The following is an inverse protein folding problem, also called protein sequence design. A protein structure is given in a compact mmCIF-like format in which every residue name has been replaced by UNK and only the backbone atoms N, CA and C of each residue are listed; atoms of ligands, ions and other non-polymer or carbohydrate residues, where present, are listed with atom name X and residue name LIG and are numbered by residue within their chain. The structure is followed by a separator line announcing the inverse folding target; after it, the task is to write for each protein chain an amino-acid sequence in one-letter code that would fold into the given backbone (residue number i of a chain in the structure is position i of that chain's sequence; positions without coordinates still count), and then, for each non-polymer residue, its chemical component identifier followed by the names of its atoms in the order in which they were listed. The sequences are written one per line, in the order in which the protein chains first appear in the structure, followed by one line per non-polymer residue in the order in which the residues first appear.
data_IF_866864715772
#
_entry.id   IF_866864715772
#
_cell.length_a   1.000
_cell.length_b   1.000
_cell.length_c   1.000
_cell.angle_alpha   90.00
_cell.angle_beta   90.00
_cell.angle_gamma   90.00
#
_symmetry.space_group_name_H-M   'P 1'
#
loop_
_entity.id
_entity.type
_entity.pdbx_description
1 polymer ?
#
# COMPACT_ATOMS: atom_id res chain seq x y z
N UNK A 1 22.11 5.10 1.83
CA UNK A 1 21.49 3.98 1.76
C UNK A 1 21.59 3.24 0.51
N UNK A 2 21.31 3.20 -0.44
CA UNK A 2 21.42 2.86 -2.20
C UNK A 2 22.39 1.72 -1.99
N UNK A 3 23.85 2.51 -1.32
CA UNK A 3 25.24 1.38 -1.44
C UNK A 3 24.71 0.60 -0.69
N UNK A 4 24.38 0.59 0.37
CA UNK A 4 24.15 -0.49 1.54
C UNK A 4 23.56 -1.14 0.92
N UNK A 5 22.31 -1.38 0.25
CA UNK A 5 21.62 -2.15 -0.39
C UNK A 5 21.76 -3.17 -2.09
N UNK A 6 23.06 -2.50 -2.88
CA UNK A 6 23.28 -3.00 -3.72
C UNK A 6 23.57 -4.19 -3.47
N UNK A 7 23.17 -4.63 -4.84
CA UNK A 7 23.09 -6.26 -5.37
C UNK A 7 21.76 -7.28 -4.76
N UNK A 8 21.14 -6.47 -3.88
CA UNK A 8 20.30 -6.91 -3.31
C UNK A 8 18.49 -7.38 -4.07
N UNK A 9 17.74 -7.94 -3.66
CA UNK A 9 16.41 -8.04 -4.62
C UNK A 9 15.70 -6.95 -4.08
N UNK A 10 14.98 -6.69 -5.32
CA UNK A 10 14.12 -5.97 -5.36
C UNK A 10 12.46 -6.25 -5.63
N UNK A 11 11.73 -6.41 -5.07
CA UNK A 11 10.31 -7.05 -6.05
C UNK A 11 9.41 -5.60 -5.88
N UNK A 12 9.00 -5.17 -6.96
CA UNK A 12 8.09 -4.69 -7.37
C UNK A 12 6.90 -4.85 -8.69
N UNK A 13 6.09 -3.57 -8.55
CA UNK A 13 5.27 -3.83 -9.77
C UNK A 13 5.83 -3.71 -11.18
N UNK A 14 6.08 -3.55 -12.69
CA UNK A 14 6.35 -3.52 -13.39
C UNK A 14 6.17 -2.14 -13.87
N UNK A 15 5.11 -1.24 -13.67
CA UNK A 15 4.42 0.18 -13.15
C UNK A 15 5.24 1.27 -13.02
N UNK A 16 6.34 0.78 -11.74
CA UNK A 16 6.96 1.47 -10.96
C UNK A 16 7.55 2.79 -11.92
N UNK A 17 8.09 1.99 -13.02
CA UNK A 17 8.94 2.99 -13.80
C UNK A 17 8.08 3.52 -14.56
N UNK A 18 6.81 3.41 -15.16
CA UNK A 18 6.07 4.59 -15.53
C UNK A 18 6.02 6.26 -14.74
N UNK A 19 5.86 7.19 -15.86
CA UNK A 19 6.11 8.39 -15.28
C UNK A 19 4.90 8.83 -14.47
N UNK A 20 5.12 9.27 -13.48
CA UNK A 20 3.63 9.80 -12.65
C UNK A 20 3.99 11.16 -12.20
N UNK A 21 2.84 11.79 -11.99
CA UNK A 21 2.60 13.12 -11.94
C UNK A 21 1.51 13.39 -10.78
N UNK A 22 1.67 14.65 -10.05
CA UNK A 22 0.95 14.96 -9.38
C UNK A 22 0.20 16.55 -9.77
N UNK A 23 -1.13 16.29 -10.46
CA UNK A 23 -2.00 17.88 -10.22
C UNK A 23 -2.05 18.51 -9.15
N UNK A 24 -1.27 19.59 -8.52
CA UNK A 24 -1.54 20.42 -7.59
C UNK A 24 -2.25 21.56 -7.98
N UNK A 25 -3.11 22.01 -8.19
CA UNK A 25 -4.22 23.20 -8.17
C UNK A 25 -3.94 23.97 -9.76
N UNK A 26 -4.18 22.94 -11.10
CA UNK A 26 -3.21 23.01 -11.92
C UNK A 26 -2.26 22.61 -12.83
N UNK A 27 -0.98 22.46 -11.82
CA UNK A 27 0.29 22.90 -11.73
C UNK A 27 0.61 20.82 -11.65
N UNK A 28 1.07 20.32 -13.04
CA UNK A 28 1.44 19.05 -13.17
C UNK A 28 3.32 19.21 -12.45
N UNK A 29 3.23 18.33 -11.53
CA UNK A 29 4.52 17.62 -11.02
C UNK A 29 5.23 16.49 -11.45
N UNK A 30 5.92 16.39 -11.59
CA UNK A 30 6.67 14.95 -12.02
C UNK A 30 6.67 14.13 -10.78
N UNK A 31 6.45 12.83 -10.07
CA UNK A 31 6.63 12.80 -8.35
C UNK A 31 7.33 10.81 -9.01
N UNK A 32 7.34 10.36 -10.16
CA UNK A 32 7.95 9.24 -10.53
C UNK A 32 9.02 8.72 -9.69
N UNK A 33 8.96 7.36 -9.58
CA UNK A 33 10.63 7.55 -9.37
C UNK A 33 11.90 7.67 -10.17
N UNK A 34 12.68 8.77 -9.29
CA UNK A 34 13.90 9.63 -9.70
C UNK A 34 15.36 8.57 -10.16
N UNK A 35 14.81 7.15 -10.87
CA UNK A 35 15.62 6.12 -11.20
C UNK A 35 15.28 5.81 -12.42
N UNK A 36 16.39 5.68 -13.26
CA UNK A 36 15.37 4.72 -14.34
C UNK A 36 15.84 3.17 -14.27
N UNK A 37 15.26 2.54 -15.01
CA UNK A 37 15.07 1.35 -15.05
C UNK A 37 16.25 0.58 -15.04
N UNK A 38 17.35 0.65 -15.83
CA UNK A 38 18.75 0.83 -15.98
C UNK A 38 19.49 1.30 -14.94
N UNK A 39 19.65 1.98 -14.33
CA UNK A 39 19.87 2.02 -13.55
C UNK A 39 19.75 0.92 -12.25
N UNK A 40 18.34 0.97 -11.87
CA UNK A 40 17.78 0.06 -10.78
C UNK A 40 18.20 -0.99 -11.07
N UNK A 41 18.24 -1.39 -12.58
CA UNK A 41 19.08 -2.91 -12.82
C UNK A 41 20.47 -3.58 -12.50
N UNK A 42 21.03 -2.21 -12.54
CA UNK A 42 22.60 -1.97 -12.47
C UNK A 42 23.09 -2.07 -11.03
N UNK A 43 22.40 -1.43 -10.23
CA UNK A 43 22.23 -1.69 -8.70
C UNK A 43 21.91 -2.90 -7.80
N UNK A 44 20.54 -3.63 -8.67
CA UNK A 44 19.95 -5.02 -8.02
C UNK A 44 19.39 -5.61 -8.31
N UNK A 45 18.90 -6.80 -8.44
CA UNK A 45 18.59 -7.80 -8.54
C UNK A 45 16.29 -7.56 -9.33
N UNK A 46 16.40 -7.43 -9.90
CA UNK A 46 14.51 -6.78 -10.20
C UNK A 46 13.79 -8.20 -10.11
N UNK A 47 12.80 -7.80 -9.24
CA UNK A 47 11.77 -8.92 -9.69
C UNK A 47 10.18 -8.16 -9.69
N UNK A 48 10.47 -8.18 -10.61
CA UNK A 48 9.35 -7.26 -11.61
C UNK A 48 7.81 -8.35 -11.64
N UNK A 49 6.55 -7.58 -11.09
CA UNK A 49 5.60 -8.84 -11.01
C UNK A 49 4.36 -8.64 -10.77
N UNK A 50 3.62 -8.50 -11.64
CA UNK A 50 1.69 -8.08 -11.30
C UNK A 50 1.18 -8.61 -10.44
N UNK A 51 1.26 -10.22 -10.45
CA UNK A 51 1.10 -10.94 -9.34
C UNK A 51 0.83 -11.28 -8.09
N UNK A 52 0.48 -11.80 -7.09
CA UNK A 52 1.31 -11.84 -6.05
C UNK A 52 2.16 -13.00 -5.71
N UNK A 53 3.51 -12.52 -5.00
CA UNK A 53 4.40 -14.07 -4.92
C UNK A 53 4.52 -14.08 -3.35
N UNK A 54 4.94 -14.72 -3.09
CA UNK A 54 5.46 -15.01 -1.56
C UNK A 54 7.27 -15.23 -1.78
N UNK A 55 8.02 -14.74 -1.26
CA UNK A 55 8.92 -14.66 -1.67
C UNK A 55 10.08 -15.53 -0.15
N UNK A 56 9.28 -15.15 0.73
CA UNK A 56 9.83 -16.25 2.11
C UNK A 56 8.39 -17.03 3.00
N UNK A 57 8.79 -17.66 3.69
CA UNK A 57 7.92 -18.15 4.33
C UNK A 57 6.89 -17.53 4.87
N UNK A 58 5.67 -17.29 4.40
CA UNK A 58 4.53 -16.70 5.19
C UNK A 58 4.89 -15.31 4.85
N UNK A 59 5.71 -15.01 3.80
CA UNK A 59 5.95 -13.18 3.38
C UNK A 59 5.50 -13.08 2.36
N UNK A 60 3.89 -12.41 1.79
CA UNK A 60 3.72 -12.37 0.27
C UNK A 60 3.84 -10.96 0.09
N UNK A 61 4.10 -10.31 -1.04
CA UNK A 61 4.45 -9.08 -1.76
C UNK A 61 2.51 -9.26 -2.52
N UNK A 62 2.00 -8.64 -2.33
CA UNK A 62 0.40 -8.18 -2.54
C UNK A 62 0.26 -8.37 -4.34
N UNK A 63 0.97 -7.64 -5.00
CA UNK A 63 1.03 -7.59 -6.63
C UNK A 63 -0.13 -6.51 -7.00
N UNK A 64 -1.11 -6.45 -8.02
CA UNK A 64 -1.70 -5.61 -7.79
C UNK A 64 -3.23 -6.01 -7.48
N UNK A 65 -3.67 -5.19 -6.10
CA UNK A 65 -4.94 -5.05 -5.65
C UNK A 65 -6.12 -5.07 -6.38
N UNK A 66 -6.62 -5.78 -6.66
CA UNK A 66 -8.00 -6.13 -7.08
C UNK A 66 -9.35 -4.89 -6.51
N UNK A 67 -10.17 -4.73 -7.51
CA UNK A 67 -10.87 -3.50 -7.24
C UNK A 67 -12.40 -4.74 -6.57
N UNK A 68 -12.65 -4.15 -5.24
CA UNK A 68 -14.28 -5.03 -4.62
C UNK A 68 -15.78 -4.20 -4.49
N UNK A 69 -15.60 -3.02 -5.10
CA UNK A 69 -16.34 -1.78 -5.16
C UNK A 69 -15.73 -0.97 -4.30
N UNK A 70 -14.83 -0.49 -3.68
CA UNK A 70 -14.44 0.25 -2.92
C UNK A 70 -13.52 1.02 -3.27
N UNK A 71 -13.93 2.56 -2.81
CA UNK A 71 -13.13 3.23 -3.52
C UNK A 71 -11.59 3.13 -3.41
N UNK A 72 -11.01 3.73 -4.62
CA UNK A 72 -9.24 3.87 -4.58
C UNK A 72 -8.92 5.70 -4.29
N UNK A 73 -7.81 5.71 -3.95
CA UNK A 73 -7.63 7.08 -3.42
C UNK A 73 -6.99 7.91 -4.27
N UNK A 74 -6.82 7.82 -5.58
CA UNK A 74 -5.95 8.63 -6.71
C UNK A 74 -6.09 10.01 -7.07
N UNK A 75 -6.93 10.59 -6.06
CA UNK A 75 -7.20 12.45 -7.09
C UNK A 75 -6.33 12.96 -6.83
N UNK A 76 -5.74 13.64 -8.25
CA UNK A 76 -5.48 14.62 -8.74
C UNK A 76 -3.74 13.53 -8.97
N UNK A 77 -3.47 12.05 -9.03
CA UNK A 77 -2.49 11.44 -8.74
C UNK A 77 -2.72 10.96 -10.77
N UNK A 78 -1.64 11.32 -11.70
CA UNK A 78 -1.43 11.25 -13.08
C UNK A 78 -0.21 10.40 -13.80
N UNK A 79 -0.75 9.74 -14.64
CA UNK A 79 0.26 9.28 -15.41
C UNK A 79 0.53 9.29 -16.59
N UNK A 80 1.61 8.86 -17.23
CA UNK A 80 2.07 9.06 -18.77
C UNK A 80 1.42 7.92 -19.46
N UNK A 81 0.45 8.02 -20.51
CA UNK A 81 0.02 7.24 -21.45
C UNK A 81 -0.03 7.71 -23.04
N UNK A 82 0.52 6.78 -23.86
CA UNK A 82 0.00 6.87 -25.52
C UNK A 82 0.12 8.72 -25.78
N UNK A 83 1.55 9.26 -25.18
CA UNK A 83 1.54 10.76 -25.14
C UNK A 83 0.68 11.44 -24.28
N UNK A 84 -0.53 11.41 -23.69
CA UNK A 84 -0.97 11.55 -23.22
C UNK A 84 -1.02 11.78 -21.26
N UNK A 85 -1.23 12.61 -20.82
CA UNK A 85 -1.52 12.44 -19.18
C UNK A 85 -3.06 12.26 -19.07
N UNK A 86 -3.02 11.05 -18.47
CA UNK A 86 -4.44 10.04 -17.71
C UNK A 86 -4.27 10.07 -16.23
N UNK A 87 -5.35 9.64 -15.61
CA UNK A 87 -5.52 9.19 -13.97
C UNK A 87 -5.10 8.31 -13.78
N UNK A 88 -4.08 8.42 -12.73
CA UNK A 88 -3.63 7.05 -12.37
C UNK A 88 -4.60 6.21 -11.69
N UNK A 89 -4.26 4.72 -11.70
CA UNK A 89 -4.96 3.57 -11.24
C UNK A 89 -4.29 2.90 -10.09
N UNK A 90 -2.96 3.35 -10.14
CA UNK A 90 -2.10 3.04 -8.82
C UNK A 90 -2.30 1.79 -8.78
N UNK A 91 -2.07 0.84 -9.85
CA UNK A 91 -2.27 -0.69 -9.71
C UNK A 91 -0.98 -1.52 -9.27
N UNK A 92 0.11 -0.08 -9.26
CA UNK A 92 1.54 -0.58 -8.63
C UNK A 92 1.60 -0.04 -6.62
N UNK A 93 0.37 0.06 -6.49
CA UNK A 93 0.18 0.21 -4.77
C UNK A 93 0.37 -1.05 -4.45
N UNK A 94 1.12 -1.81 -4.09
CA UNK A 94 1.06 -3.06 -3.26
C UNK A 94 1.87 -3.00 -1.75
N UNK A 95 0.85 -3.74 -1.24
CA UNK A 95 0.89 -4.15 0.24
C UNK A 95 1.88 -5.46 0.23
N UNK A 96 2.20 -5.67 2.21
CA UNK A 96 2.49 -7.26 2.31
C UNK A 96 1.77 -7.54 2.69
N UNK A 97 2.02 -8.98 2.46
CA UNK A 97 0.47 -9.72 3.66
C UNK A 97 1.57 -10.42 4.26
N UNK A 98 1.78 -10.77 5.84
CA UNK A 98 2.29 -11.84 6.50
C UNK A 98 1.48 -12.59 7.38
N UNK A 99 1.51 -14.14 7.02
CA UNK A 99 1.03 -14.61 7.43
C UNK A 99 1.53 -15.65 9.35
N UNK A 100 1.28 -15.60 10.27
CA UNK A 100 1.15 -16.11 11.50
C UNK A 100 0.41 -16.39 12.33
N UNK A 101 1.24 -17.07 13.32
CA UNK A 101 0.16 -17.99 14.11
C UNK A 101 -1.06 -17.26 15.05
N UNK A 102 -1.45 -16.20 15.04
CA UNK A 102 -2.44 -15.09 15.25
C UNK A 102 -3.16 -14.56 14.12
N UNK A 103 -2.49 -15.00 12.94
CA UNK A 103 -3.63 -14.19 11.77
C UNK A 103 -3.03 -13.20 11.04
N UNK A 104 -3.67 -12.96 9.97
CA UNK A 104 -2.99 -12.16 8.70
C UNK A 104 -2.06 -10.79 9.91
N UNK A 105 -1.44 -10.53 9.49
CA UNK A 105 -0.64 -9.24 9.33
C UNK A 105 -0.83 -8.37 8.18
N UNK A 106 -1.30 -7.25 7.89
CA UNK A 106 -1.17 -6.65 6.79
C UNK A 106 -0.26 -5.08 6.84
N UNK A 107 0.36 -4.82 6.14
CA UNK A 107 1.65 -4.27 6.15
C UNK A 107 1.55 -3.03 4.73
N UNK A 108 0.49 -2.04 4.43
CA UNK A 108 0.61 -0.89 3.62
C UNK A 108 1.50 0.07 3.73
N UNK A 109 1.29 0.51 2.79
CA UNK A 109 2.37 2.38 2.70
C UNK A 109 1.23 3.25 2.67
N UNK A 110 1.10 4.08 1.33
CA UNK A 110 -0.20 4.89 2.18
C UNK A 110 -1.28 4.32 1.80
N UNK A 111 -1.28 3.28 0.85
CA UNK A 111 -2.81 2.62 1.29
C UNK A 111 -3.82 2.81 -0.41
N UNK A 112 -3.33 3.59 -1.21
CA UNK A 112 -4.10 4.43 -1.93
C UNK A 112 -4.84 3.44 -2.72
N UNK A 113 -4.50 1.69 -3.28
CA UNK A 113 -5.56 0.92 -3.36
C UNK A 113 -7.34 1.21 -2.78
N UNK A 114 -6.70 1.43 -1.51
CA UNK A 114 -8.09 1.89 -0.45
C UNK A 114 -7.84 0.49 0.68
N UNK A 115 -7.96 0.44 1.83
CA UNK A 115 -7.58 -0.12 2.71
C UNK A 115 -8.94 -1.48 2.51
N UNK A 116 -9.76 -1.04 2.34
CA UNK A 116 -11.12 -1.96 1.91
C UNK A 116 -10.58 -3.19 1.02
N UNK A 117 -10.40 -2.51 0.25
CA UNK A 117 -10.10 -3.09 -1.10
C UNK A 117 -8.69 -4.37 -0.64
N UNK A 118 -7.85 -3.38 0.02
CA UNK A 118 -6.28 -4.83 0.29
C UNK A 118 -6.78 -5.53 1.48
N UNK A 119 -7.58 -5.50 2.69
CA UNK A 119 -8.03 -6.52 2.87
C UNK A 119 -9.25 -7.36 2.27
N UNK A 120 -9.83 -7.55 1.48
CA UNK A 120 -10.61 -8.13 0.55
C UNK A 120 -9.47 -8.94 0.02
N UNK A 121 -8.91 -8.21 -1.08
CA UNK A 121 -7.39 -9.22 -1.76
C UNK A 121 -6.77 -10.02 -0.98
N UNK A 122 -6.45 -9.89 0.33
CA UNK A 122 -5.58 -10.42 1.13
C UNK A 122 -6.23 -11.32 1.85
N UNK A 123 -7.35 -11.32 1.45
CA UNK A 123 -7.76 -12.58 1.94
C UNK A 123 -8.15 -13.74 0.91
N UNK A 124 -8.20 -13.29 -0.08
CA UNK A 124 -8.29 -14.10 -1.47
C UNK A 124 -6.98 -14.42 -1.60
N UNK A 125 -5.78 -14.02 -1.27
CA UNK A 125 -4.23 -14.25 -1.95
C UNK A 125 -3.74 -15.19 -1.15
N UNK A 126 -3.94 -15.28 0.53
CA UNK A 126 -3.59 -15.99 1.51
C UNK A 126 -4.45 -16.63 1.89
N UNK A 127 -5.71 -16.54 1.64
CA UNK A 127 -6.52 -17.76 2.23
C UNK A 127 -6.67 -17.86 3.72
N UNK A 128 -6.45 -16.91 4.48
CA UNK A 128 -6.35 -16.25 6.03
C UNK A 128 -7.76 -15.46 6.39
N UNK A 129 -8.31 -15.89 6.65
CA UNK A 129 -9.58 -14.82 7.54
C UNK A 129 -9.73 -14.58 8.70
N UNK A 130 -8.71 -14.58 9.37
CA UNK A 130 -8.24 -13.87 10.56
C UNK A 130 -6.94 -13.08 10.15
N UNK A 131 -7.46 -11.66 10.40
CA UNK A 131 -6.83 -10.48 10.43
C UNK A 131 -5.88 -10.11 11.79
N UNK A 132 -4.98 -10.20 11.90
CA UNK A 132 -4.19 -10.05 13.41
C UNK A 132 -4.12 -8.55 13.17
N UNK A 133 -3.29 -7.83 12.33
CA UNK A 133 -3.22 -6.49 12.79
C UNK A 133 -3.04 -6.03 10.92
N UNK A 134 -3.37 -4.79 10.93
CA UNK A 134 -3.76 -3.83 10.03
C UNK A 134 -2.95 -2.77 10.57
N UNK A 135 -1.46 -2.48 9.52
CA UNK A 135 -0.37 -1.51 9.99
C UNK A 135 0.21 -0.20 8.81
N UNK A 136 0.15 0.83 8.86
CA UNK A 136 0.56 1.71 7.87
C UNK A 136 -0.23 2.99 7.42
N UNK A 137 -0.53 3.31 6.22
CA UNK A 137 -1.40 4.20 5.65
C UNK A 137 -2.30 4.05 5.16
N UNK A 138 -3.60 4.78 5.69
CA UNK A 138 -4.87 4.47 4.99
C UNK A 138 -5.23 5.47 3.80
N UNK A 139 -4.34 6.10 3.54
CA UNK A 139 -4.84 7.27 2.91
C UNK A 139 -6.45 7.92 3.41
N UNK A 140 -6.44 8.09 4.70
CA UNK A 140 -8.22 9.30 5.20
C UNK A 140 -7.87 10.15 5.31
N UNK A 141 -6.71 11.14 5.79
CA UNK A 141 -6.24 12.23 5.56
C UNK A 141 -6.96 13.44 4.83
N UNK A 142 -7.35 13.55 3.91
CA UNK A 142 -8.56 14.19 3.02
C UNK A 142 -9.44 13.84 2.70
N UNK A 143 -9.66 12.28 3.18
CA UNK A 143 -11.33 12.50 3.06
C UNK A 143 -12.21 12.77 3.78
N UNK A 144 -13.97 12.31 3.42
CA UNK A 144 -14.86 12.93 4.22
C UNK A 144 -15.02 12.44 5.57
N UNK A 145 -15.61 12.72 6.20
CA UNK A 145 -15.43 12.48 8.03
C UNK A 145 -16.60 11.45 7.65
N UNK A 146 -17.44 11.13 6.99
CA UNK A 146 -18.71 9.98 6.66
C UNK A 146 -17.83 8.72 6.26
N UNK A 147 -17.09 9.24 5.51
CA UNK A 147 -16.59 7.86 4.43
C UNK A 147 -15.68 7.76 5.71
N UNK A 148 -14.80 8.03 6.44
CA UNK A 148 -13.43 8.00 7.62
C UNK A 148 -14.49 7.26 8.56
N UNK A 149 -15.41 7.51 8.83
CA UNK A 149 -16.21 6.41 9.97
C UNK A 149 -16.37 5.38 9.41
N UNK A 150 -17.24 4.89 8.43
CA UNK A 150 -17.56 4.10 7.77
C UNK A 150 -16.20 3.10 7.52
N UNK A 151 -14.89 3.31 6.96
CA UNK A 151 -14.10 2.58 6.94
C UNK A 151 -13.25 2.03 8.45
N UNK A 152 -13.82 3.12 8.96
CA UNK A 152 -13.11 2.78 10.51
C UNK A 152 -13.89 1.46 10.92
N UNK A 153 -15.03 1.56 11.09
CA UNK A 153 -16.23 0.91 11.50
C UNK A 153 -15.95 -0.70 10.77
N UNK A 154 -15.60 -0.62 9.25
CA UNK A 154 -14.91 -1.56 8.61
C UNK A 154 -14.02 -2.84 9.77
N UNK A 155 -12.51 -1.93 9.66
CA UNK A 155 -11.70 -2.39 9.91
C UNK A 155 -11.87 -3.05 11.36
N UNK A 156 -12.60 -2.36 11.97
CA UNK A 156 -13.02 -2.63 13.61
C UNK A 156 -13.54 -3.96 13.77
N UNK A 157 -14.43 -3.84 12.69
CA UNK A 157 -15.32 -5.43 12.28
C UNK A 157 -14.20 -6.78 12.40
N UNK A 158 -12.89 -6.58 11.09
CA UNK A 158 -12.41 -7.21 10.47
C UNK A 158 -10.93 -7.68 10.56
N UNK A 159 -10.35 -6.73 11.72
CA UNK A 159 -8.56 -6.72 12.25
C UNK A 159 -9.15 -6.98 14.50
N UNK A 160 -8.12 -7.55 14.78
CA UNK A 160 -8.01 -7.73 16.04
C UNK A 160 -7.34 -6.16 16.50
N UNK A 161 -6.03 -5.93 15.55
CA UNK A 161 -5.47 -4.23 15.76
C UNK A 161 -5.45 -3.63 14.46
N UNK A 162 -5.22 -2.58 15.07
CA UNK A 162 -5.22 -1.44 13.77
C UNK A 162 -3.77 0.11 14.23
N UNK A 163 -2.69 -0.10 13.22
CA UNK A 163 -1.44 0.49 13.62
C UNK A 163 -1.47 1.82 12.73
N UNK A 164 -2.55 2.58 12.66
CA UNK A 164 -2.38 3.65 11.05
C UNK A 164 -1.51 4.77 11.55
N UNK A 165 -0.77 4.97 10.62
CA UNK A 165 0.44 5.59 10.17
C UNK A 165 0.30 7.24 8.66
N UNK A 166 1.35 7.63 8.92
CA UNK A 166 1.89 8.73 7.62
C UNK A 166 0.19 9.34 7.11
N UNK A 167 -0.26 8.62 6.06
CA UNK A 167 -1.39 9.36 5.18
C UNK A 167 -3.21 9.16 5.64
N UNK A 168 -2.75 8.29 7.37
CA UNK A 168 -4.33 8.59 7.84
C UNK A 168 -5.31 9.35 8.58
N UNK A 169 -3.73 10.18 8.35
CA UNK A 169 -4.28 11.67 9.38
C UNK A 169 -4.56 11.12 10.87
N UNK A 170 -4.74 12.27 11.74
CA UNK A 170 -5.18 12.40 13.38
C UNK A 170 -6.83 11.86 13.34
N UNK A 171 -7.97 12.00 12.64
CA UNK A 171 -8.65 11.51 12.96
C UNK A 171 -9.39 10.28 12.90
N UNK A 172 -8.29 9.10 13.20
CA UNK A 172 -8.73 7.72 12.79
C UNK A 172 -8.83 7.32 14.00
N UNK A 173 -8.14 7.82 15.08
CA UNK A 173 -8.09 7.06 16.35
C UNK A 173 -9.66 7.38 17.22
N UNK A 174 -10.20 6.36 17.00
CA UNK A 174 -11.47 6.29 18.00
C UNK A 174 -11.80 4.89 19.05
N UNK A 175 -10.94 3.85 18.85
CA UNK A 175 -11.22 2.63 19.96
C UNK A 175 -10.20 1.66 20.34
N UNK A 176 -10.10 1.40 20.95
CA UNK A 176 -8.99 0.55 21.90
C UNK A 176 -9.01 -0.56 21.05
N UNK A 177 -8.85 -1.00 19.92
CA UNK A 177 -8.44 -1.58 18.80
C UNK A 177 -7.06 -1.23 18.14
N UNK A 178 -6.90 0.46 18.11
CA UNK A 178 -5.53 1.32 17.76
C UNK A 178 -4.65 1.13 18.41
N UNK A 179 -3.62 1.15 17.95
CA UNK A 179 -2.26 0.61 18.72
C UNK A 179 -1.14 2.14 17.80
N UNK A 180 -0.40 2.73 18.62
CA UNK A 180 0.39 3.54 18.09
C UNK A 180 1.86 3.15 17.13
N UNK A 181 1.53 3.61 15.68
CA UNK A 181 2.32 2.96 14.88
C UNK A 181 3.40 4.03 14.40
N UNK A 182 3.43 5.06 15.28
CA UNK A 182 5.07 5.87 15.44
C UNK A 182 6.07 5.47 15.38
N UNK A 183 7.24 6.13 14.42
CA UNK A 183 8.69 5.56 14.49
C UNK A 183 9.62 5.33 15.65
N UNK A 184 9.95 4.56 15.50
CA UNK A 184 10.60 3.52 16.64
C UNK A 184 9.85 2.41 17.49
N UNK A 185 8.41 2.24 17.33
CA UNK A 185 8.04 1.22 17.86
C UNK A 185 8.09 -0.26 16.92
N UNK A 186 7.82 -0.91 17.53
CA UNK A 186 7.82 -2.51 17.87
C UNK A 186 6.52 -2.92 17.69
N UNK A 187 6.43 -4.33 16.90
CA UNK A 187 5.25 -4.75 17.09
C UNK A 187 5.07 -6.63 17.58
N UNK A 188 4.88 -6.92 18.30
CA UNK A 188 5.49 -8.73 18.59
C UNK A 188 3.56 -8.78 18.34
N UNK A 189 4.12 -9.54 16.86
CA UNK A 189 3.23 -10.03 15.88
C UNK A 189 3.26 -11.74 16.56
#
# INVERSE_FOLDING_TARGET
MRELLRGKVVIAHPDIFEKKFLNWRGRIEYIGLPLSREEMESDFKLVLTREPIEFTKGVVFAGEVKGYGFPRYNKGLLKAKDDKVVDDELLDDAPLYINTDKGLVIVTGCGHSGVLNIVRHSKEVTKEEKIHAIIGGLHLLSSPKEHVAQVLKELEGVADKIGPAHCSGFQVRLSEKYIDAGVGRVFEV
#
